data_IF_149335883892
#
_entry.id   IF_149335883892
#
_cell.length_a   1.000
_cell.length_b   1.000
_cell.length_c   1.000
_cell.angle_alpha   90.00
_cell.angle_beta   90.00
_cell.angle_gamma   90.00
#
_symmetry.space_group_name_H-M   'P 1'
#
loop_
_entity.id
_entity.type
_entity.pdbx_description
1 polymer ?
#
# COMPACT_ATOMS: atom_id res chain seq x y z
N UNK A 1 -2.63 20.57 -27.65
CA UNK A 1 -2.94 21.25 -26.92
C UNK A 1 -1.51 21.33 -25.86
N UNK A 2 -1.38 22.36 -25.93
CA UNK A 2 -0.03 22.89 -25.55
C UNK A 2 0.24 22.66 -24.06
N UNK A 3 1.48 21.65 -24.17
CA UNK A 3 1.83 21.29 -22.54
C UNK A 3 2.24 22.64 -21.28
N UNK A 4 1.86 22.60 -20.51
CA UNK A 4 2.06 23.87 -19.61
C UNK A 4 3.32 22.80 -19.47
N UNK A 5 4.39 24.07 -19.78
CA UNK A 5 5.98 24.39 -19.81
C UNK A 5 6.19 23.85 -18.73
N UNK A 6 6.48 22.99 -17.74
CA UNK A 6 7.09 22.06 -16.74
C UNK A 6 8.64 22.28 -17.20
N UNK A 7 9.42 23.52 -16.21
CA UNK A 7 10.67 23.13 -16.62
C UNK A 7 11.37 22.25 -15.70
N UNK A 8 12.24 21.09 -16.74
CA UNK A 8 12.65 20.14 -16.09
C UNK A 8 14.03 20.30 -15.93
N UNK A 9 14.54 21.59 -16.05
CA UNK A 9 16.00 21.61 -15.47
C UNK A 9 16.41 22.58 -14.42
N UNK A 10 17.57 21.93 -13.82
CA UNK A 10 18.14 22.89 -13.09
C UNK A 10 19.78 23.05 -13.17
N UNK A 11 19.99 24.44 -12.81
CA UNK A 11 21.66 24.89 -12.61
C UNK A 11 22.37 24.03 -11.20
N UNK A 12 22.70 22.66 -10.76
CA UNK A 12 23.32 22.99 -9.44
C UNK A 12 24.92 22.48 -9.45
N UNK A 13 25.48 23.57 -8.24
CA UNK A 13 26.98 23.29 -8.22
C UNK A 13 27.98 23.71 -9.73
N UNK A 14 27.30 24.46 -10.39
CA UNK A 14 28.15 24.63 -11.90
C UNK A 14 27.54 23.62 -13.22
N UNK A 15 26.82 22.62 -13.20
CA UNK A 15 26.40 21.69 -13.84
C UNK A 15 24.88 21.67 -14.12
N UNK A 16 24.51 21.90 -15.43
CA UNK A 16 22.70 22.15 -15.81
C UNK A 16 22.79 20.17 -15.99
N UNK A 17 21.65 20.36 -14.78
CA UNK A 17 20.91 18.73 -14.99
C UNK A 17 19.81 18.98 -15.83
N UNK A 18 19.15 18.21 -16.77
CA UNK A 18 17.96 18.40 -17.51
C UNK A 18 17.59 16.64 -17.93
N UNK A 19 15.83 16.39 -17.14
CA UNK A 19 15.57 15.33 -17.16
C UNK A 19 14.05 15.50 -18.78
N UNK A 20 14.52 14.77 -19.45
CA UNK A 20 13.62 14.11 -20.54
C UNK A 20 12.01 14.31 -20.41
N UNK A 21 11.68 13.98 -19.23
CA UNK A 21 10.15 13.99 -18.84
C UNK A 21 9.90 13.91 -17.31
N UNK A 22 8.54 13.65 -16.83
CA UNK A 22 8.11 13.98 -15.03
C UNK A 22 8.73 12.42 -14.56
N UNK A 23 8.56 11.24 -15.51
CA UNK A 23 9.02 10.02 -14.87
C UNK A 23 10.58 9.84 -15.18
N UNK A 24 11.45 10.55 -15.59
CA UNK A 24 12.59 10.23 -15.27
C UNK A 24 12.62 11.17 -14.27
N UNK A 25 12.27 12.45 -13.72
CA UNK A 25 12.46 13.64 -12.50
C UNK A 25 12.23 12.27 -11.63
N UNK A 26 10.98 11.75 -11.91
CA UNK A 26 10.49 11.12 -10.12
C UNK A 26 11.38 9.88 -10.08
N UNK A 27 11.89 8.90 -11.40
CA UNK A 27 12.67 8.10 -11.03
C UNK A 27 14.29 8.81 -10.43
N UNK A 28 14.87 9.80 -10.93
CA UNK A 28 16.17 10.01 -10.47
C UNK A 28 16.07 10.49 -9.25
N UNK A 29 15.05 10.93 -8.91
CA UNK A 29 14.53 11.60 -7.48
C UNK A 29 14.61 10.58 -6.06
N UNK A 30 14.25 9.17 -6.78
CA UNK A 30 14.20 8.03 -5.98
C UNK A 30 15.38 7.98 -4.44
N UNK A 31 15.60 7.70 -3.60
CA UNK A 31 16.63 7.05 -3.04
C UNK A 31 17.02 5.70 -3.54
N UNK A 32 18.19 5.77 -3.68
CA UNK A 32 19.37 4.58 -4.27
C UNK A 32 18.41 3.24 -3.77
N UNK A 33 18.41 2.59 -4.94
CA UNK A 33 17.96 0.91 -5.00
C UNK A 33 18.38 0.34 -6.25
N UNK A 34 18.60 -1.10 -5.86
CA UNK A 34 19.52 -2.13 -6.58
C UNK A 34 18.39 -2.79 -7.58
N UNK A 35 17.36 -2.89 -7.82
CA UNK A 35 16.47 -2.83 -8.52
C UNK A 35 16.49 -1.50 -9.96
N UNK A 36 16.27 -0.20 -9.20
CA UNK A 36 16.14 1.19 -10.08
C UNK A 36 17.41 1.11 -10.53
N UNK A 37 18.52 0.83 -10.29
CA UNK A 37 19.89 0.57 -11.24
C UNK A 37 19.88 -0.53 -11.94
N UNK A 38 19.45 -1.62 -11.71
CA UNK A 38 19.63 -2.47 -13.16
C UNK A 38 18.55 -2.50 -13.90
N UNK A 39 17.43 -1.36 -13.84
CA UNK A 39 16.10 -0.68 -14.68
C UNK A 39 17.43 0.24 -15.67
N UNK A 40 18.02 0.52 -15.58
CA UNK A 40 18.91 1.77 -15.96
C UNK A 40 18.10 2.80 -15.81
N UNK A 41 17.26 3.09 -14.61
CA UNK A 41 16.55 4.59 -14.47
C UNK A 41 16.56 5.04 -13.37
N UNK A 42 17.71 4.80 -12.01
CA UNK A 42 18.50 5.26 -11.03
C UNK A 42 19.10 6.62 -11.30
N UNK A 43 18.93 7.78 -10.89
CA UNK A 43 20.13 8.43 -10.87
C UNK A 43 21.27 8.33 -10.62
N UNK A 44 22.34 8.53 -11.70
CA UNK A 44 23.76 8.33 -12.18
C UNK A 44 24.84 8.81 -10.67
N UNK A 45 24.80 9.72 -10.07
CA UNK A 45 24.97 10.12 -8.76
C UNK A 45 24.20 10.98 -7.83
N UNK A 46 24.75 11.21 -6.56
CA UNK A 46 23.82 11.90 -5.30
C UNK A 46 23.58 13.36 -6.11
N UNK A 47 24.50 13.77 -7.08
CA UNK A 47 24.02 15.53 -7.51
C UNK A 47 22.48 15.09 -8.30
N UNK A 48 23.04 14.48 -9.40
CA UNK A 48 21.42 14.29 -9.76
C UNK A 48 20.48 13.81 -9.07
N UNK A 49 20.75 13.05 -7.90
CA UNK A 49 19.67 12.63 -7.02
C UNK A 49 18.85 14.17 -6.22
N UNK A 50 19.63 14.80 -5.93
CA UNK A 50 19.60 16.12 -5.55
C UNK A 50 19.17 17.40 -6.52
N UNK A 51 19.39 17.46 -7.59
CA UNK A 51 19.11 17.73 -8.96
C UNK A 51 17.13 17.80 -9.16
N UNK A 52 17.51 16.60 -9.56
CA UNK A 52 15.84 16.18 -9.27
C UNK A 52 14.80 16.11 -8.30
N UNK A 53 15.50 16.15 -6.81
CA UNK A 53 14.10 16.36 -6.33
C UNK A 53 14.29 17.72 -5.85
N UNK A 54 14.96 19.23 -6.33
CA UNK A 54 15.09 20.17 -6.51
C UNK A 54 13.74 20.83 -7.15
N UNK A 55 13.85 20.02 -8.93
CA UNK A 55 13.08 20.25 -9.92
C UNK A 55 11.95 19.53 -9.20
N UNK A 56 11.46 18.68 -8.62
CA UNK A 56 10.24 17.94 -7.82
C UNK A 56 9.33 18.95 -6.95
N UNK A 57 10.57 19.65 -5.86
CA UNK A 57 10.01 20.20 -5.21
C UNK A 57 9.18 21.69 -5.71
N UNK A 58 9.56 22.01 -6.77
CA UNK A 58 9.09 23.32 -7.61
C UNK A 58 7.70 23.05 -8.57
N UNK A 59 7.78 21.42 -8.66
CA UNK A 59 6.08 21.11 -9.58
C UNK A 59 4.80 21.73 -8.68
N UNK A 60 4.10 21.96 -9.52
CA UNK A 60 2.57 21.96 -8.87
C UNK A 60 2.09 20.89 -8.93
N UNK A 61 1.33 20.58 -7.74
CA UNK A 61 0.63 18.91 -7.53
C UNK A 61 -0.33 18.64 -8.17
N UNK A 62 -0.71 19.81 -9.22
CA UNK A 62 -1.69 19.73 -10.52
C UNK A 62 -1.32 19.47 -11.31
N UNK A 63 -0.18 19.38 -11.88
CA UNK A 63 0.81 18.70 -12.75
C UNK A 63 0.42 17.16 -12.69
N UNK A 64 0.42 16.60 -12.23
CA UNK A 64 0.15 14.85 -11.78
C UNK A 64 -1.55 14.67 -11.93
N UNK A 65 -2.29 15.83 -12.34
CA UNK A 65 -3.46 15.42 -12.83
C UNK A 65 -3.42 14.87 -14.70
N UNK A 66 -2.27 15.77 -15.17
CA UNK A 66 -2.49 15.70 -16.48
C UNK A 66 -1.49 14.34 -16.69
N UNK A 67 -0.59 14.20 -16.15
CA UNK A 67 0.72 13.48 -15.84
C UNK A 67 0.60 11.75 -15.37
N UNK A 68 0.06 11.04 -15.63
CA UNK A 68 -0.18 9.41 -15.39
C UNK A 68 0.80 8.77 -16.03
N UNK A 69 1.30 8.17 -15.17
CA UNK A 69 2.19 6.96 -15.53
C UNK A 69 1.93 6.05 -17.07
N UNK A 70 0.55 5.80 -16.61
CA UNK A 70 0.02 4.33 -17.75
C UNK A 70 -1.12 5.17 -18.45
N UNK A 71 -1.49 5.43 -19.63
CA UNK A 71 -2.53 5.67 -20.46
C UNK A 71 -3.80 5.18 -19.89
N UNK A 72 -4.46 6.19 -19.46
CA UNK A 72 -6.53 6.43 -19.01
C UNK A 72 -6.92 5.27 -19.96
N UNK A 73 -6.80 5.08 -21.65
CA UNK A 73 -7.49 4.29 -22.50
C UNK A 73 -6.79 2.75 -22.13
N UNK A 74 -5.79 2.50 -22.08
CA UNK A 74 -4.82 1.64 -21.73
C UNK A 74 -5.18 1.02 -20.73
N UNK A 75 -5.34 0.99 -19.22
CA UNK A 75 -5.12 0.96 -17.98
C UNK A 75 -6.24 1.30 -17.18
N UNK A 76 -6.81 -0.09 -16.72
CA UNK A 76 -8.24 0.41 -15.71
C UNK A 76 -7.97 0.50 -14.36
N UNK A 77 -6.45 0.49 -13.77
CA UNK A 77 -5.97 1.05 -12.56
C UNK A 77 -5.93 2.47 -12.65
N UNK A 78 -5.28 3.28 -13.90
CA UNK A 78 -5.27 4.57 -13.84
C UNK A 78 -7.01 5.14 -13.97
N UNK A 79 -7.65 4.63 -14.88
CA UNK A 79 -9.38 4.85 -14.72
C UNK A 79 -9.96 4.68 -13.78
N UNK A 80 -9.33 3.84 -12.35
CA UNK A 80 -9.95 3.90 -11.16
C UNK A 80 -9.21 4.92 -10.72
N UNK A 81 -8.22 5.31 -10.80
CA UNK A 81 -7.80 6.29 -9.72
C UNK A 81 -8.27 7.87 -10.49
N UNK A 82 -8.02 8.15 -12.03
CA UNK A 82 -8.45 9.33 -12.26
C UNK A 82 -10.15 9.66 -11.72
N UNK A 83 -10.64 8.41 -11.86
CA UNK A 83 -12.65 8.60 -12.34
C UNK A 83 -12.91 8.92 -10.43
N UNK A 84 -12.37 8.08 -9.79
CA UNK A 84 -12.45 8.73 -8.16
C UNK A 84 -11.35 9.79 -7.46
N UNK A 85 -10.60 10.49 -8.62
CA UNK A 85 -10.79 11.73 -8.01
C UNK A 85 -11.12 12.20 -7.53
N UNK A 86 -10.94 13.05 -6.21
CA UNK A 86 -12.18 14.39 -5.30
C UNK A 86 -11.19 15.66 -5.91
N UNK A 87 -12.42 16.30 -6.52
CA UNK A 87 -11.45 17.16 -7.11
C UNK A 87 -11.81 18.71 -6.01
N UNK A 88 -12.68 18.87 -4.95
CA UNK A 88 -13.54 19.23 -4.04
C UNK A 88 -12.27 19.64 -2.97
N UNK A 89 -12.08 17.79 -2.46
CA UNK A 89 -10.71 17.13 -1.23
C UNK A 89 -9.50 17.90 -2.01
N UNK A 90 -9.20 18.29 -3.43
CA UNK A 90 -7.83 18.37 -3.67
C UNK A 90 -7.87 19.93 -3.81
N UNK A 91 -8.98 20.76 -3.94
CA UNK A 91 -9.24 22.22 -4.52
C UNK A 91 -8.33 23.20 -2.96
N UNK A 92 -8.27 22.22 -1.82
CA UNK A 92 -7.21 22.92 -0.62
C UNK A 92 -6.11 23.19 -0.98
N UNK A 93 -5.02 22.15 -1.22
CA UNK A 93 -4.12 21.78 -1.82
C UNK A 93 -3.51 21.68 -3.12
N UNK A 94 -4.43 22.18 -4.00
CA UNK A 94 -3.83 22.20 -5.42
C UNK A 94 -3.04 23.89 -5.49
N UNK A 95 -3.17 24.95 -4.54
CA UNK A 95 -1.97 25.70 -5.10
C UNK A 95 -0.93 25.31 -4.10
N UNK A 96 -0.25 24.20 -4.23
CA UNK A 96 0.71 23.91 -3.43
C UNK A 96 1.62 23.25 -4.91
N UNK A 97 2.88 23.43 -4.49
CA UNK A 97 4.39 22.65 -4.92
C UNK A 97 4.35 21.23 -4.32
N UNK A 98 5.27 20.36 -4.92
CA UNK A 98 5.10 19.45 -3.86
C UNK A 98 6.15 19.63 -2.80
N UNK A 99 7.41 20.36 -3.26
CA UNK A 99 7.83 21.03 -1.55
C UNK A 99 6.72 21.73 -0.91
N UNK A 100 5.92 22.59 -1.32
CA UNK A 100 4.83 22.89 -0.54
C UNK A 100 3.81 22.37 0.34
N UNK A 101 3.50 20.87 -0.63
CA UNK A 101 3.02 19.55 0.18
C UNK A 101 3.67 19.31 1.50
N UNK A 102 4.89 19.14 1.23
CA UNK A 102 5.42 18.68 2.46
C UNK A 102 5.47 19.61 3.56
N UNK A 103 5.91 20.77 3.20
CA UNK A 103 5.93 21.69 4.20
C UNK A 103 4.35 21.89 5.00
N UNK A 104 3.41 21.75 4.44
CA UNK A 104 2.01 21.47 4.50
C UNK A 104 1.39 20.23 5.60
N UNK A 105 2.26 18.99 5.12
CA UNK A 105 1.63 17.94 6.09
C UNK A 105 2.68 18.12 7.35
N UNK A 106 3.73 18.54 7.43
CA UNK A 106 4.96 19.08 8.37
C UNK A 106 4.21 20.19 9.38
N UNK A 107 3.40 20.84 9.16
CA UNK A 107 2.87 22.20 9.90
C UNK A 107 2.39 21.82 11.07
N UNK A 108 2.47 22.47 11.74
CA UNK A 108 2.39 21.97 13.22
C UNK A 108 0.38 22.25 13.77
N UNK A 109 -0.23 22.71 12.75
CA UNK A 109 -1.53 23.30 12.58
C UNK A 109 -1.92 21.75 11.98
N UNK A 110 -1.13 21.38 10.95
CA UNK A 110 -1.86 20.74 9.95
C UNK A 110 -2.11 19.23 10.72
N UNK A 111 -3.28 19.00 11.24
CA UNK A 111 -3.74 17.58 12.28
C UNK A 111 -3.93 16.26 11.25
N UNK A 112 -4.09 15.06 11.97
CA UNK A 112 -5.07 14.18 10.70
C UNK A 112 -6.20 14.21 10.46
N UNK A 113 -7.10 15.14 10.71
CA UNK A 113 -8.57 15.32 10.59
C UNK A 113 -8.39 16.17 9.44
N UNK A 114 -7.50 16.71 8.92
CA UNK A 114 -7.10 18.03 7.75
C UNK A 114 -6.66 16.93 7.00
N UNK A 115 -5.58 16.41 7.41
CA UNK A 115 -5.13 15.55 6.28
C UNK A 115 -5.99 14.56 5.55
N UNK A 116 -7.22 13.47 6.52
CA UNK A 116 -7.94 13.14 6.12
C UNK A 116 -9.15 13.99 4.80
N UNK A 117 -9.60 15.15 5.19
CA UNK A 117 -9.91 15.62 4.71
C UNK A 117 -9.65 15.86 3.19
N UNK A 118 -8.57 15.82 2.88
CA UNK A 118 -7.68 16.39 1.57
C UNK A 118 -7.82 14.74 0.89
N UNK A 119 -7.76 13.34 1.46
CA UNK A 119 -6.93 12.07 1.22
C UNK A 119 -7.85 12.43 -0.54
N UNK A 120 -8.72 12.32 -0.47
CA UNK A 120 -9.46 11.35 -1.54
C UNK A 120 -8.79 12.46 -2.58
N UNK A 121 -8.21 13.45 -2.53
CA UNK A 121 -7.81 14.28 -3.79
C UNK A 121 -6.49 14.42 -3.98
N UNK A 122 -6.11 13.43 -3.46
CA UNK A 122 -4.43 12.98 -3.19
C UNK A 122 -4.07 11.88 -4.52
N UNK A 123 -3.66 11.79 -5.75
CA UNK A 123 -3.40 10.71 -6.40
C UNK A 123 -2.04 10.50 -5.71
N UNK A 124 -1.90 8.83 -6.31
CA UNK A 124 -0.68 8.25 -5.65
C UNK A 124 0.74 8.63 -5.92
N UNK A 125 0.74 9.19 -7.51
CA UNK A 125 1.66 9.69 -7.87
C UNK A 125 2.28 10.75 -7.23
N UNK A 126 1.26 12.20 -6.27
CA UNK A 126 1.32 12.93 -5.82
C UNK A 126 2.16 12.50 -4.31
N UNK A 127 1.53 11.64 -3.33
CA UNK A 127 2.03 11.23 -2.43
C UNK A 127 3.21 10.53 -2.64
N UNK A 128 3.88 9.20 -3.92
CA UNK A 128 4.89 9.28 -3.94
C UNK A 128 6.32 10.43 -4.57
N UNK A 129 5.70 11.53 -5.18
CA UNK A 129 6.29 12.94 -5.24
C UNK A 129 6.94 13.49 -3.76
N UNK A 130 6.21 13.39 -3.18
CA UNK A 130 6.18 14.03 -1.66
C UNK A 130 6.83 13.42 -0.77
N UNK A 131 6.89 11.99 -1.02
CA UNK A 131 7.89 11.03 0.35
C UNK A 131 8.98 11.18 -0.45
N UNK A 132 9.47 11.37 -1.86
CA UNK A 132 10.84 11.53 -2.29
C UNK A 132 11.93 12.65 -1.73
N UNK A 133 10.73 13.73 -1.24
CA UNK A 133 11.42 15.14 -0.70
C UNK A 133 11.39 14.75 0.86
N UNK A 134 11.03 13.82 1.40
CA UNK A 134 10.54 12.89 2.74
C UNK A 134 12.23 12.68 3.65
N UNK A 135 12.43 12.89 4.47
CA UNK A 135 13.47 11.91 5.32
C UNK A 135 12.48 11.10 6.30
N UNK A 136 13.37 9.76 6.78
CA UNK A 136 12.69 9.06 7.39
C UNK A 136 11.50 9.88 8.58
N UNK A 137 12.45 10.99 9.52
CA UNK A 137 11.79 11.57 10.39
C UNK A 137 10.70 12.59 9.71
N UNK A 138 10.80 12.76 8.42
CA UNK A 138 9.51 13.54 8.29
C UNK A 138 8.17 12.37 8.37
N UNK A 139 8.19 11.51 7.44
CA UNK A 139 7.76 10.48 7.56
C UNK A 139 7.02 10.09 8.79
N UNK A 140 7.64 9.67 9.54
CA UNK A 140 7.04 9.46 11.10
C UNK A 140 6.56 10.16 11.56
N UNK A 141 6.93 12.07 11.54
CA UNK A 141 6.22 12.81 11.85
C UNK A 141 4.54 13.21 11.03
N UNK A 142 5.03 13.10 9.92
CA UNK A 142 3.66 13.19 9.52
C UNK A 142 2.59 11.77 9.57
N UNK A 143 2.99 10.46 10.10
CA UNK A 143 2.33 9.36 10.16
C UNK A 143 1.98 9.50 11.55
N UNK A 144 2.63 10.05 12.40
CA UNK A 144 1.89 10.40 13.75
C UNK A 144 0.74 11.18 13.78
N UNK A 145 0.51 11.95 13.09
CA UNK A 145 -0.71 12.43 12.67
C UNK A 145 -2.44 11.95 12.25
N UNK A 146 -1.90 11.07 11.41
CA UNK A 146 -2.42 9.97 11.22
C UNK A 146 -3.05 8.50 11.74
N UNK A 147 -4.00 8.62 12.50
CA UNK A 147 -4.43 7.59 12.98
C UNK A 147 -5.35 6.40 12.89
N UNK A 148 -5.13 5.13 11.98
CA UNK A 148 -6.38 4.20 11.80
C UNK A 148 -6.16 3.32 12.63
N UNK A 149 -7.61 3.38 13.04
CA UNK A 149 -8.15 2.15 13.93
C UNK A 149 -8.85 1.07 13.33
N UNK A 150 -8.58 -0.11 13.54
CA UNK A 150 -8.96 -0.96 13.16
C UNK A 150 -9.71 -1.92 13.67
N UNK A 151 -11.00 -2.62 13.99
CA UNK A 151 -11.56 -3.81 14.65
C UNK A 151 -11.72 -4.49 13.56
N UNK A 152 -11.88 -6.16 14.47
CA UNK A 152 -12.61 -7.15 14.15
C UNK A 152 -12.31 -7.84 15.58
N UNK A 153 -11.81 -9.05 15.66
CA UNK A 153 -11.46 -9.67 16.66
C UNK A 153 -10.80 -9.10 17.36
N UNK A 154 -9.36 -9.02 16.88
CA UNK A 154 -8.42 -7.95 17.45
C UNK A 154 -8.61 -6.11 17.28
N UNK A 155 -7.87 -5.35 18.00
CA UNK A 155 -8.02 -3.74 17.42
C UNK A 155 -6.70 -3.33 17.58
N UNK A 156 -6.36 -2.85 16.40
CA UNK A 156 -4.82 -2.69 16.28
C UNK A 156 -4.93 -0.98 16.11
N UNK A 157 -3.87 -0.24 16.09
CA UNK A 157 -3.73 1.48 15.58
C UNK A 157 -4.37 2.57 16.80
N UNK A 158 -4.03 1.34 18.14
CA UNK A 158 -4.50 2.27 18.99
C UNK A 158 -2.77 3.19 19.96
N UNK A 159 -2.85 4.13 20.56
CA UNK A 159 -2.02 4.57 20.63
C UNK A 159 -1.24 4.32 21.73
N UNK A 160 0.29 4.03 21.35
CA UNK A 160 1.21 3.15 22.33
C UNK A 160 1.18 1.71 22.82
N UNK A 161 0.28 0.81 21.26
CA UNK A 161 0.60 -0.06 21.25
C UNK A 161 1.08 -0.70 19.75
N UNK A 162 2.05 -1.52 19.72
CA UNK A 162 2.20 -2.25 18.81
C UNK A 162 1.33 -3.71 18.40
N UNK A 163 1.25 -3.97 17.19
CA UNK A 163 0.55 -5.15 17.16
C UNK A 163 1.22 -6.00 15.85
N UNK A 164 1.33 -7.05 16.61
CA UNK A 164 2.73 -8.17 15.77
C UNK A 164 1.60 -9.25 14.98
N UNK A 165 1.95 -9.76 13.47
CA UNK A 165 1.82 -10.91 12.53
C UNK A 165 2.86 -11.56 13.19
N UNK A 166 2.13 -12.67 13.39
CA UNK A 166 2.73 -14.25 13.38
C UNK A 166 2.65 -14.74 12.04
N UNK A 167 3.69 -15.58 11.76
CA UNK A 167 3.58 -15.79 10.51
C UNK A 167 4.50 -17.39 10.23
N UNK A 168 3.54 -18.24 10.67
CA UNK A 168 4.11 -20.23 11.07
C UNK A 168 4.19 -20.71 9.53
N UNK A 169 5.03 -20.02 8.92
CA UNK A 169 5.05 -21.09 7.68
C UNK A 169 5.18 -22.14 8.14
N UNK A 170 5.45 -23.31 7.32
CA UNK A 170 6.44 -24.45 7.01
C UNK A 170 6.41 -25.00 5.53
N UNK A 171 7.61 -25.54 4.99
CA UNK A 171 7.74 -25.55 3.73
C UNK A 171 7.03 -27.08 2.87
N UNK A 172 6.56 -27.49 3.67
CA UNK A 172 5.76 -28.95 3.55
C UNK A 172 4.01 -28.33 3.50
N UNK A 173 3.73 -27.46 4.41
CA UNK A 173 2.32 -27.32 4.69
C UNK A 173 1.76 -27.97 6.02
N UNK A 174 3.02 -29.09 6.82
CA UNK A 174 2.52 -30.00 7.60
C UNK A 174 1.78 -29.39 8.91
N UNK A 175 0.57 -29.47 8.69
CA UNK A 175 -0.38 -28.75 9.99
C UNK A 175 -0.06 -29.22 11.53
N UNK A 176 0.76 -30.17 11.58
CA UNK A 176 2.00 -29.88 13.40
C UNK A 176 2.48 -28.77 13.38
N UNK A 177 3.22 -28.73 12.30
CA UNK A 177 4.63 -28.40 12.25
C UNK A 177 3.92 -26.54 12.41
N UNK A 178 2.84 -26.23 11.61
CA UNK A 178 2.23 -24.70 11.61
C UNK A 178 2.02 -24.54 12.85
N UNK A 179 1.58 -25.70 13.62
CA UNK A 179 0.50 -25.66 15.08
C UNK A 179 1.75 -25.55 16.08
N UNK A 180 2.53 -26.17 16.07
CA UNK A 180 4.12 -25.86 16.92
C UNK A 180 4.46 -24.49 16.85
N UNK A 181 4.75 -23.59 15.56
CA UNK A 181 5.26 -22.90 15.38
C UNK A 181 4.18 -21.33 15.62
N UNK A 182 3.04 -21.90 15.69
CA UNK A 182 1.92 -21.02 15.92
C UNK A 182 1.98 -20.75 17.23
N UNK A 183 2.15 -21.69 18.12
CA UNK A 183 2.01 -21.89 19.95
C UNK A 183 3.01 -21.14 20.31
N UNK A 184 4.37 -21.71 19.76
CA UNK A 184 5.57 -20.83 20.12
C UNK A 184 5.31 -19.46 19.93
N UNK A 185 5.08 -18.81 18.46
CA UNK A 185 4.93 -17.31 18.51
C UNK A 185 3.75 -16.43 18.80
N UNK A 186 2.55 -17.40 20.03
CA UNK A 186 1.79 -16.90 20.38
C UNK A 186 2.23 -16.83 22.28
N UNK A 187 3.20 -18.11 22.43
CA UNK A 187 3.66 -17.94 23.71
C UNK A 187 4.63 -16.89 23.92
N UNK A 188 5.27 -16.19 22.72
CA UNK A 188 6.37 -14.81 22.88
C UNK A 188 5.53 -14.06 23.06
N UNK A 189 4.20 -13.42 22.92
CA UNK A 189 3.25 -12.38 22.52
C UNK A 189 3.17 -11.89 21.76
N UNK A 190 3.52 -13.09 20.40
CA UNK A 190 2.87 -12.53 18.83
C UNK A 190 1.79 -12.96 18.65
N UNK A 191 0.98 -12.26 17.49
CA UNK A 191 -0.20 -12.60 16.53
C UNK A 191 -1.49 -11.87 17.53
N UNK A 192 -0.97 -10.89 17.88
CA UNK A 192 -2.07 -9.70 18.38
C UNK A 192 -2.60 -9.36 17.51
N UNK A 193 -2.12 -8.88 16.09
CA UNK A 193 -2.85 -8.81 14.44
C UNK A 193 -3.25 -9.45 14.18
N UNK A 194 -2.58 -10.51 13.97
CA UNK A 194 -2.95 -11.68 12.87
C UNK A 194 -2.14 -13.03 13.06
N UNK A 195 -2.67 -13.80 12.87
CA UNK A 195 -2.20 -14.97 12.73
C UNK A 195 -1.74 -15.61 10.70
N UNK A 196 -0.65 -15.35 10.29
CA UNK A 196 -1.12 -15.35 8.69
C UNK A 196 0.02 -16.03 8.31
N UNK A 197 -1.02 -17.07 7.58
CA UNK A 197 -0.05 -18.54 6.66
C UNK A 197 0.72 -18.01 5.20
N UNK A 198 1.58 -18.06 4.94
CA UNK A 198 1.56 -17.93 3.45
C UNK A 198 2.12 -19.89 2.91
N UNK A 199 0.79 -20.52 2.25
CA UNK A 199 1.14 -21.41 1.94
C UNK A 199 2.17 -22.00 0.77
N UNK A 200 2.92 -23.02 1.31
CA UNK A 200 3.78 -23.66 0.55
C UNK A 200 3.58 -24.12 -1.38
N UNK A 201 1.97 -24.22 -1.25
CA UNK A 201 0.87 -25.02 -2.31
C UNK A 201 -0.36 -23.91 -2.30
N UNK A 202 -0.88 -23.25 -3.12
CA UNK A 202 -1.88 -22.56 -3.39
C UNK A 202 -3.17 -23.67 -4.04
N UNK A 203 -3.83 -24.63 -3.02
CA UNK A 203 -4.58 -25.25 -3.29
C UNK A 203 -6.11 -25.11 -2.26
N UNK A 204 -6.99 -25.47 -2.86
CA UNK A 204 -8.18 -25.45 -2.29
C UNK A 204 -8.44 -26.47 -1.26
N UNK A 205 -8.04 -27.14 -0.93
CA UNK A 205 -7.99 -27.93 0.01
C UNK A 205 -7.28 -28.24 1.45
N UNK A 206 -5.90 -27.50 1.12
CA UNK A 206 -4.94 -27.28 2.18
C UNK A 206 -5.28 -25.90 2.50
N UNK A 207 -5.67 -25.01 2.12
CA UNK A 207 -6.38 -23.66 2.40
C UNK A 207 -7.18 -23.99 3.20
N UNK A 208 -7.89 -24.39 3.17
CA UNK A 208 -9.44 -25.06 3.77
C UNK A 208 -8.94 -25.34 5.46
N UNK A 209 -8.00 -26.80 5.06
CA UNK A 209 -7.63 -27.32 6.32
C UNK A 209 -6.65 -26.55 7.44
N UNK A 210 -6.15 -25.73 6.32
CA UNK A 210 -5.36 -24.04 6.95
C UNK A 210 -6.04 -23.55 8.09
N UNK A 211 -7.19 -23.39 7.37
CA UNK A 211 -8.16 -22.73 8.14
C UNK A 211 -8.77 -22.89 8.89
N UNK A 212 -9.25 -23.76 9.17
CA UNK A 212 -9.63 -24.97 10.25
C UNK A 212 -8.80 -25.21 11.51
N UNK A 213 -7.52 -25.24 11.05
CA UNK A 213 -5.99 -25.55 11.82
C UNK A 213 -6.02 -24.38 12.72
N UNK A 214 -6.11 -23.16 12.11
CA UNK A 214 -5.91 -21.71 12.69
C UNK A 214 -7.63 -21.67 13.69
N UNK A 215 -8.32 -21.82 12.97
CA UNK A 215 -9.67 -21.27 13.62
C UNK A 215 -9.88 -22.45 15.74
N UNK A 216 -9.38 -24.14 15.00
CA UNK A 216 -9.12 -24.70 16.10
C UNK A 216 -8.41 -24.44 17.38
N UNK A 217 -7.33 -23.70 16.99
CA UNK A 217 -6.06 -23.83 17.97
C UNK A 217 -6.29 -22.18 18.48
N UNK A 218 -7.45 -21.07 17.80
CA UNK A 218 -7.95 -19.88 18.30
C UNK A 218 -9.22 -20.15 19.38
N UNK A 219 -9.86 -20.84 18.89
CA UNK A 219 -11.18 -21.57 19.82
C UNK A 219 -10.56 -22.26 21.30
N UNK A 220 -9.68 -23.16 21.05
CA UNK A 220 -8.90 -24.00 22.02
C UNK A 220 -8.40 -23.14 23.34
N UNK A 221 -7.73 -22.23 22.91
CA UNK A 221 -7.36 -20.94 23.83
C UNK A 221 -7.74 -19.84 23.89
N UNK A 222 -8.92 -19.73 23.54
CA UNK A 222 -9.68 -18.18 23.31
C UNK A 222 -8.60 -16.81 22.85
N UNK A 223 -8.26 -17.10 22.06
CA UNK A 223 -6.94 -15.87 21.76
C UNK A 223 -8.01 -15.04 20.89
N UNK A 224 -7.99 -13.60 21.10
CA UNK A 224 -8.72 -12.81 20.42
C UNK A 224 -7.81 -12.01 19.02
N UNK A 225 -7.37 -13.30 18.17
CA UNK A 225 -6.76 -12.72 16.96
C UNK A 225 -8.08 -13.13 16.00
N UNK A 226 -7.52 -12.79 14.78
CA UNK A 226 -7.54 -13.14 13.72
C UNK A 226 -7.19 -14.05 12.29
N UNK A 227 -7.06 -14.73 11.80
CA UNK A 227 -6.29 -15.52 10.77
C UNK A 227 -6.75 -15.46 9.26
N UNK A 228 -4.88 -15.44 8.65
CA UNK A 228 -5.67 -15.32 7.17
C UNK A 228 -4.60 -16.36 6.09
N UNK A 229 -4.97 -17.09 5.39
CA UNK A 229 -3.80 -17.64 4.67
C UNK A 229 -4.02 -16.94 3.57
N UNK A 230 -2.67 -16.88 2.92
CA UNK A 230 -2.71 -16.00 1.93
C UNK A 230 -2.00 -16.85 0.54
N UNK A 231 -3.46 -16.87 0.51
CA UNK A 231 -3.56 -17.55 -1.22
C UNK A 231 -4.13 -16.60 -2.39
N UNK A 232 -4.07 -17.14 -3.46
CA UNK A 232 -4.83 -16.68 -4.66
C UNK A 232 -6.78 -15.94 -4.47
N UNK A 233 -6.68 -14.62 -4.60
CA UNK A 233 -8.35 -14.44 -4.51
C UNK A 233 -9.36 -15.34 -4.57
N UNK A 234 -9.05 -16.22 -6.11
CA UNK A 234 -10.26 -16.98 -6.43
C UNK A 234 -10.15 -18.21 -5.41
N UNK A 235 -9.54 -18.98 -4.91
CA UNK A 235 -9.37 -20.00 -4.00
C UNK A 235 -9.58 -19.36 -2.52
N UNK A 236 -9.86 -18.24 -1.99
CA UNK A 236 -10.16 -17.78 -0.66
C UNK A 236 -11.86 -17.21 -1.14
N UNK A 237 -12.05 -16.90 -2.35
CA UNK A 237 -13.90 -17.41 -2.98
C UNK A 237 -14.32 -18.24 -2.30
N UNK A 238 -13.45 -19.02 -3.22
CA UNK A 238 -14.01 -20.61 -3.17
C UNK A 238 -14.22 -21.15 -1.99
N UNK A 239 -12.94 -21.40 -1.03
CA UNK A 239 -12.85 -20.96 0.26
C UNK A 239 -14.20 -20.77 1.34
N UNK A 240 -14.49 -19.66 0.95
CA UNK A 240 -15.84 -18.66 1.55
C UNK A 240 -17.16 -19.79 1.40
N UNK A 241 -17.21 -19.59 0.00
CA UNK A 241 -18.42 -20.48 -0.52
C UNK A 241 -18.51 -22.05 -0.29
N UNK A 242 -17.51 -22.71 0.29
CA UNK A 242 -17.40 -23.71 1.01
C UNK A 242 -17.99 -24.20 2.82
N UNK A 243 -17.70 -23.05 3.65
CA UNK A 243 -17.77 -22.91 4.84
C UNK A 243 -16.97 -22.57 5.45
N UNK A 244 -15.71 -22.53 5.11
CA UNK A 244 -14.37 -22.62 5.45
C UNK A 244 -14.16 -21.01 6.40
N UNK A 245 -13.74 -21.18 7.61
CA UNK A 245 -13.84 -19.81 8.72
C UNK A 245 -12.71 -18.85 8.33
N UNK A 246 -13.09 -17.99 7.05
CA UNK A 246 -12.19 -16.77 6.88
C UNK A 246 -12.14 -16.17 7.65
N UNK A 247 -11.54 -15.35 8.17
CA UNK A 247 -11.37 -14.35 9.14
C UNK A 247 -11.00 -13.13 8.15
N UNK A 248 -10.17 -13.10 7.55
CA UNK A 248 -9.21 -12.36 6.82
C UNK A 248 -9.04 -12.92 5.13
N UNK A 249 -9.37 -11.70 4.03
CA UNK A 249 -8.76 -12.38 2.85
C UNK A 249 -7.55 -11.41 2.14
N UNK A 250 -6.44 -12.09 1.67
CA UNK A 250 -5.50 -11.62 1.12
C UNK A 250 -4.79 -11.63 -0.39
N UNK A 251 -5.10 -10.37 -1.16
CA UNK A 251 -4.28 -10.42 -2.61
C UNK A 251 -3.27 -9.16 -2.52
N UNK A 252 -1.79 -9.64 -3.01
CA UNK A 252 -1.30 -8.36 -3.50
C UNK A 252 -1.97 -8.29 -5.13
N UNK A 253 -1.67 -6.69 -5.20
CA UNK A 253 -1.97 -5.74 -6.24
C UNK A 253 -1.12 -4.98 -6.79
N UNK A 254 -1.13 -5.08 -8.29
CA UNK A 254 -0.03 -4.16 -8.42
C UNK A 254 -0.64 -2.50 -9.02
N UNK A 255 0.03 -2.00 -9.18
CA UNK A 255 -0.19 -0.06 -9.86
C UNK A 255 -0.64 -0.29 -10.96
N UNK A 256 -0.73 -1.39 -11.67
CA UNK A 256 -1.27 -1.59 -13.19
C UNK A 256 -1.80 -2.49 -13.80
N UNK A 257 -2.78 -2.28 -14.59
CA UNK A 257 -3.63 -3.75 -14.98
C UNK A 257 -2.75 -4.56 -15.60
N UNK A 258 -1.50 -3.98 -16.58
CA UNK A 258 -0.31 -5.14 -16.88
C UNK A 258 0.07 -6.28 -15.91
N UNK A 259 0.55 -5.29 -15.01
CA UNK A 259 1.00 -6.17 -13.88
C UNK A 259 -0.02 -7.30 -12.84
N UNK A 260 -1.15 -6.45 -12.77
CA UNK A 260 -2.16 -7.55 -12.18
C UNK A 260 -2.81 -8.69 -13.00
N UNK A 261 -2.89 -8.38 -14.33
CA UNK A 261 -2.70 -9.64 -15.70
C UNK A 261 -1.92 -10.67 -15.29
N UNK A 262 -0.91 -10.28 -14.72
CA UNK A 262 0.55 -11.45 -14.80
C UNK A 262 0.00 -12.35 -13.64
N UNK A 263 -0.48 -11.83 -12.67
CA UNK A 263 -1.03 -13.08 -11.54
C UNK A 263 -2.61 -13.01 -11.80
N UNK A 264 -3.23 -12.87 -13.30
CA UNK A 264 -4.69 -13.32 -12.90
C UNK A 264 -6.04 -12.61 -12.25
N UNK A 265 -4.83 -11.02 -12.28
CA UNK A 265 -5.93 -10.29 -10.99
C UNK A 265 -6.86 -9.08 -11.83
N UNK A 266 -8.03 -9.00 -11.87
CA UNK A 266 -8.63 -8.02 -12.77
C UNK A 266 -9.07 -7.32 -11.26
N UNK A 267 -9.78 -5.60 -11.89
CA UNK A 267 -10.31 -4.81 -10.90
C UNK A 267 -11.52 -5.88 -10.75
N UNK A 268 -12.67 -6.19 -11.31
CA UNK A 268 -13.60 -7.12 -11.37
C UNK A 268 -13.68 -8.25 -10.47
N UNK A 269 -12.52 -8.61 -10.48
CA UNK A 269 -12.33 -9.92 -9.53
C UNK A 269 -12.13 -9.49 -8.19
N UNK A 270 -10.79 -8.30 -7.71
CA UNK A 270 -10.55 -7.89 -6.95
C UNK A 270 -12.34 -7.31 -6.22
N UNK A 271 -13.41 -6.72 -6.62
CA UNK A 271 -14.67 -5.98 -6.19
C UNK A 271 -15.41 -7.77 -5.89
N UNK A 272 -15.14 -8.54 -6.64
CA UNK A 272 -15.61 -9.99 -6.14
C UNK A 272 -15.67 -10.48 -4.60
N UNK A 273 -13.92 -10.66 -4.89
CA UNK A 273 -13.37 -10.58 -3.54
C UNK A 273 -13.56 -10.01 -2.29
N UNK A 274 -13.88 -8.81 -2.54
CA UNK A 274 -14.11 -7.66 -1.24
C UNK A 274 -15.77 -7.93 -1.18
N UNK A 275 -16.65 -8.13 -1.66
CA UNK A 275 -18.40 -8.63 -1.72
C UNK A 275 -17.99 -10.11 -0.84
N UNK A 276 -17.25 -11.07 -1.44
CA UNK A 276 -17.36 -12.06 -0.56
C UNK A 276 -16.73 -11.83 0.94
N UNK A 277 -16.18 -11.03 1.50
CA UNK A 277 -15.23 -10.76 2.15
C UNK A 277 -16.43 -10.08 3.32
N UNK A 278 -16.94 -9.20 2.63
CA UNK A 278 -18.22 -8.49 3.29
C UNK A 278 -19.37 -9.59 3.55
N UNK A 279 -19.44 -10.31 3.26
CA UNK A 279 -20.81 -11.42 3.31
C UNK A 279 -20.18 -12.05 4.76
N UNK A 280 -19.25 -12.14 5.03
CA UNK A 280 -18.63 -13.12 6.48
C UNK A 280 -19.07 -12.71 7.38
N UNK A 281 -19.87 -13.59 8.26
CA UNK A 281 -21.01 -13.35 9.36
C UNK A 281 -19.74 -12.84 10.85
N UNK A 282 -19.57 -11.97 11.17
CA UNK A 282 -18.48 -11.67 12.29
C UNK A 282 -17.56 -10.64 11.10
N UNK A 283 -17.35 -10.26 10.24
CA UNK A 283 -16.75 -9.27 10.04
C UNK A 283 -17.13 -7.57 9.62
N UNK A 284 -17.46 -6.75 10.42
CA UNK A 284 -17.96 -5.69 10.03
C UNK A 284 -16.34 -5.31 9.55
N UNK A 285 -16.43 -4.70 7.81
CA UNK A 285 -15.68 -4.65 7.11
C UNK A 285 -14.85 -3.09 7.96
N UNK A 286 -13.41 -3.85 8.27
CA UNK A 286 -12.34 -3.12 8.38
C UNK A 286 -11.83 -3.07 7.02
N UNK A 287 -12.41 -1.98 6.32
CA UNK A 287 -11.76 -1.54 5.36
C UNK A 287 -11.97 -0.08 5.00
N UNK A 288 -11.05 0.73 5.69
CA UNK A 288 -11.04 2.12 5.64
C UNK A 288 -9.65 2.65 4.49
#
# INVERSE_FOLDING_TARGET
>A
MAGDGVNLAVDLAGTRYRFADLAAVMAAASPYRSGDVLAGIAARDATERVSARYILADLPLRTFLSHVPVPYETDEVTRLIVDRHDADAFATIAPLTVGGFREWLLADDTDGATIAAVSAGIMPEMAAAVSKLCRNQDLIAIAAKIRVVTRFRSTMGLAGTLAVRLQPNHPTDDPAGIAASALDGLLMGCGDAMIGINPARDNLAGTIELLHLLDRLRDRYAIPTQSCVLTHITTSIAAIERGAPVDLMFQSIAGSQAANAGFGITLTLLAEGRDAARSLTGGRSAIS
#
